data_IF_237090803087
#
_entry.id   IF_237090803087
#
_cell.length_a   1.000
_cell.length_b   1.000
_cell.length_c   1.000
_cell.angle_alpha   90.00
_cell.angle_beta   90.00
_cell.angle_gamma   90.00
#
_symmetry.space_group_name_H-M   'P 1'
#
loop_
_entity.id
_entity.type
_entity.pdbx_description
1 polymer ?
#
# COMPACT_ATOMS: atom_id res chain seq x y z
N UNK A 1 11.73 -18.73 -46.65
CA UNK A 1 10.84 -17.50 -46.26
C UNK A 1 9.58 -18.12 -45.24
N UNK A 2 8.93 -19.11 -45.43
CA UNK A 2 7.73 -19.46 -44.76
C UNK A 2 8.05 -20.36 -43.67
N UNK A 3 9.09 -21.07 -43.53
CA UNK A 3 10.17 -22.20 -42.47
C UNK A 3 10.54 -21.27 -41.32
N UNK A 4 11.16 -20.24 -41.45
CA UNK A 4 11.93 -18.80 -40.98
C UNK A 4 10.69 -18.64 -40.17
N UNK A 5 9.41 -17.62 -40.54
CA UNK A 5 8.77 -17.01 -39.90
C UNK A 5 7.64 -18.17 -38.87
N UNK A 6 7.47 -19.50 -39.43
CA UNK A 6 6.89 -20.55 -38.13
C UNK A 6 8.47 -20.90 -36.68
N UNK A 7 9.07 -20.94 -37.53
CA UNK A 7 10.15 -21.00 -36.20
C UNK A 7 10.40 -19.94 -35.54
N UNK A 8 10.36 -18.60 -35.67
CA UNK A 8 10.17 -17.33 -34.92
C UNK A 8 8.66 -17.28 -34.29
N UNK A 9 7.75 -17.57 -34.94
CA UNK A 9 6.44 -17.36 -34.18
C UNK A 9 6.43 -18.95 -33.06
N UNK A 10 6.79 -19.94 -33.18
CA UNK A 10 7.21 -20.70 -32.14
C UNK A 10 7.97 -20.44 -31.12
N UNK A 11 9.03 -20.00 -31.11
CA UNK A 11 9.85 -19.09 -30.36
C UNK A 11 9.48 -18.26 -29.64
N UNK A 12 8.35 -16.98 -30.44
CA UNK A 12 7.94 -16.21 -29.87
C UNK A 12 6.47 -16.51 -28.94
N UNK A 13 5.87 -17.72 -29.02
CA UNK A 13 4.33 -18.64 -28.33
C UNK A 13 5.46 -18.78 -27.45
N UNK A 14 6.39 -20.07 -27.16
CA UNK A 14 6.94 -20.50 -26.01
C UNK A 14 7.60 -19.63 -25.06
N UNK A 15 8.56 -18.18 -25.40
CA UNK A 15 8.84 -17.46 -24.88
C UNK A 15 7.88 -16.82 -23.98
N UNK A 16 6.63 -16.41 -24.27
CA UNK A 16 5.39 -15.96 -23.89
C UNK A 16 4.71 -16.66 -22.86
N UNK A 17 4.52 -18.10 -23.35
CA UNK A 17 4.08 -19.03 -22.65
C UNK A 17 4.95 -19.49 -20.83
N UNK A 18 6.01 -19.41 -21.17
CA UNK A 18 7.28 -19.33 -20.25
C UNK A 18 7.10 -17.90 -19.21
N UNK A 19 6.58 -17.19 -19.78
CA UNK A 19 6.93 -15.44 -19.06
C UNK A 19 5.35 -15.52 -18.27
N UNK A 20 4.43 -16.26 -19.15
CA UNK A 20 2.86 -16.12 -18.48
C UNK A 20 3.03 -17.05 -17.31
N UNK A 21 3.48 -18.44 -17.37
CA UNK A 21 3.56 -19.45 -15.96
C UNK A 21 4.50 -18.97 -15.35
N UNK A 22 5.98 -18.52 -15.33
CA UNK A 22 6.66 -17.75 -14.46
C UNK A 22 5.86 -16.17 -13.50
N UNK A 23 4.89 -16.08 -14.37
CA UNK A 23 4.15 -14.61 -13.30
C UNK A 23 3.17 -15.41 -12.69
N UNK A 24 2.19 -16.69 -13.09
CA UNK A 24 1.46 -17.06 -12.36
C UNK A 24 1.92 -17.84 -11.19
N UNK A 25 3.10 -18.47 -11.26
CA UNK A 25 3.90 -19.07 -10.16
C UNK A 25 3.91 -18.14 -9.09
N UNK A 26 4.82 -17.43 -9.67
CA UNK A 26 5.65 -16.14 -8.74
C UNK A 26 4.19 -15.33 -7.82
N UNK A 27 3.10 -14.88 -8.85
CA UNK A 27 1.90 -14.80 -8.06
C UNK A 27 1.25 -15.54 -7.17
N UNK A 28 0.98 -16.86 -7.21
CA UNK A 28 1.21 -18.33 -6.70
C UNK A 28 1.66 -17.56 -5.04
N UNK A 29 2.88 -17.79 -4.95
CA UNK A 29 3.91 -18.15 -4.51
C UNK A 29 3.61 -16.33 -3.28
N UNK A 30 3.39 -15.22 -4.34
CA UNK A 30 3.61 -14.41 -3.31
C UNK A 30 2.38 -14.21 -2.29
N UNK A 31 0.64 -14.59 -2.79
CA UNK A 31 -0.17 -14.59 -2.52
C UNK A 31 -0.50 -16.05 -1.40
N UNK A 32 0.78 -16.82 -1.60
CA UNK A 32 0.30 -17.55 -0.51
C UNK A 32 1.32 -16.86 1.31
N UNK A 33 2.43 -16.39 1.01
CA UNK A 33 3.66 -15.70 1.51
C UNK A 33 2.62 -14.53 2.49
N UNK A 34 1.83 -13.71 1.91
CA UNK A 34 0.91 -12.88 2.30
C UNK A 34 0.26 -13.15 3.25
N UNK A 35 -0.73 -14.49 2.61
CA UNK A 35 -1.74 -15.19 3.69
C UNK A 35 -0.91 -15.77 5.07
N UNK A 36 0.29 -16.79 4.74
CA UNK A 36 0.78 -17.40 5.61
C UNK A 36 1.02 -16.22 6.80
N UNK A 37 1.14 -15.28 6.82
CA UNK A 37 1.62 -14.04 7.94
C UNK A 37 0.08 -13.80 8.17
N UNK A 38 -0.54 -13.18 7.44
CA UNK A 38 -1.68 -12.36 7.86
C UNK A 38 -3.06 -13.22 7.90
N UNK A 39 -3.35 -14.36 7.72
CA UNK A 39 -4.65 -14.88 8.68
C UNK A 39 -4.02 -15.58 9.87
N UNK A 40 -2.68 -16.24 10.34
CA UNK A 40 -2.58 -16.07 11.55
C UNK A 40 -2.51 -14.96 12.32
N UNK A 41 -2.42 -13.52 11.98
CA UNK A 41 -2.59 -12.44 12.10
C UNK A 41 -3.84 -12.21 13.34
N UNK A 42 -5.01 -13.12 13.28
CA UNK A 42 -6.19 -13.26 13.85
C UNK A 42 -6.18 -13.97 15.59
N UNK A 43 -5.18 -14.63 15.27
CA UNK A 43 -5.16 -15.52 16.34
C UNK A 43 -3.82 -14.63 16.95
N UNK A 44 -3.05 -14.28 16.71
CA UNK A 44 -1.54 -14.18 16.81
C UNK A 44 -0.74 -12.48 16.00
N UNK A 45 -1.14 -11.70 16.70
CA UNK A 45 -1.12 -10.13 16.06
C UNK A 45 0.12 -9.91 15.18
N UNK A 46 1.05 -10.93 16.49
CA UNK A 46 2.88 -10.81 15.95
C UNK A 46 3.02 -11.08 14.78
N UNK A 47 2.51 -12.15 14.38
CA UNK A 47 2.38 -12.68 12.56
C UNK A 47 2.34 -11.38 11.80
N UNK A 48 1.36 -10.47 11.95
CA UNK A 48 1.13 -9.65 11.21
C UNK A 48 1.80 -8.28 11.54
N UNK A 49 2.65 -8.04 12.91
CA UNK A 49 3.79 -7.39 13.03
C UNK A 49 4.96 -8.02 12.61
N UNK A 50 4.91 -8.89 11.89
CA UNK A 50 6.48 -9.78 11.00
C UNK A 50 5.95 -9.22 9.98
N UNK A 51 5.06 -8.98 8.99
CA UNK A 51 4.79 -9.19 7.87
C UNK A 51 5.01 -7.71 7.77
N UNK A 52 4.30 -6.54 8.43
CA UNK A 52 4.20 -5.50 8.34
C UNK A 52 6.06 -4.87 8.30
N UNK A 53 6.86 -5.55 9.38
CA UNK A 53 8.46 -5.31 9.24
C UNK A 53 9.15 -5.68 7.90
N UNK A 54 8.15 -7.12 7.25
CA UNK A 54 9.13 -7.55 6.28
C UNK A 54 8.73 -6.52 5.13
N UNK A 55 8.23 -5.99 5.05
CA UNK A 55 6.81 -5.20 3.58
C UNK A 55 8.00 -3.69 4.06
N UNK A 56 7.88 -3.34 5.41
CA UNK A 56 8.74 -2.43 5.39
C UNK A 56 9.91 -2.12 5.36
N UNK A 57 11.01 -3.42 5.66
CA UNK A 57 12.02 -3.21 5.03
C UNK A 57 12.29 -2.96 3.97
N UNK A 58 11.83 -4.14 2.88
CA UNK A 58 11.66 -3.98 1.33
C UNK A 58 11.22 -2.87 0.63
N UNK A 59 10.38 -2.41 1.57
CA UNK A 59 10.05 -0.65 0.22
C UNK A 59 10.44 0.17 0.72
N UNK A 60 11.80 0.09 2.02
CA UNK A 60 12.58 0.64 2.18
C UNK A 60 13.78 0.81 0.91
N UNK A 61 14.22 -0.48 1.17
CA UNK A 61 15.33 -0.54 0.32
C UNK A 61 14.95 -0.50 -1.32
N UNK A 62 13.87 -0.93 -1.76
CA UNK A 62 13.56 -0.29 -3.26
C UNK A 62 13.37 0.79 -3.24
N UNK A 63 12.56 1.88 -2.28
CA UNK A 63 12.61 2.99 -2.76
C UNK A 63 13.97 3.95 -2.42
N UNK A 64 14.84 3.79 -1.67
CA UNK A 64 15.96 4.11 -1.97
C UNK A 64 17.11 3.86 -2.97
N UNK A 65 16.72 2.84 -3.56
CA UNK A 65 17.44 2.72 -4.78
C UNK A 65 16.65 3.22 -5.73
N UNK A 66 15.57 3.39 -5.83
CA UNK A 66 14.71 4.53 -7.01
C UNK A 66 15.75 5.74 -6.58
N UNK A 67 15.37 5.90 -5.80
CA UNK A 67 15.83 7.78 -5.44
C UNK A 67 17.25 7.52 -5.85
N UNK A 68 18.01 6.68 -5.39
CA UNK A 68 19.52 7.08 -6.03
C UNK A 68 19.63 6.79 -7.52
N UNK A 69 19.06 5.53 -7.96
CA UNK A 69 18.84 6.02 -9.69
C UNK A 69 18.44 7.12 -10.06
N UNK A 70 17.45 8.14 -9.71
CA UNK A 70 17.21 8.85 -9.84
C UNK A 70 17.82 10.52 -9.69
N UNK A 71 19.43 9.98 -9.16
CA UNK A 71 20.52 10.93 -8.90
C UNK A 71 20.25 11.93 -7.42
N UNK A 72 19.02 10.99 -6.30
CA UNK A 72 18.92 11.74 -5.41
C UNK A 72 19.71 10.84 -4.28
N UNK A 73 19.75 11.51 -3.30
CA UNK A 73 21.22 10.77 -2.24
C UNK A 73 20.57 10.67 -0.79
N UNK A 74 19.25 10.25 -0.40
CA UNK A 74 18.12 10.31 0.88
C UNK A 74 19.42 9.34 1.39
N UNK A 75 19.59 9.85 3.49
CA UNK A 75 20.31 9.33 4.30
C UNK A 75 19.62 7.98 4.78
N UNK A 76 20.52 7.08 4.61
CA UNK A 76 20.61 5.47 5.10
C UNK A 76 20.46 5.95 6.56
N UNK A 77 21.29 6.69 7.72
CA UNK A 77 21.04 6.74 8.83
C UNK A 77 19.32 7.09 9.62
N UNK A 78 19.52 8.24 8.77
CA UNK A 78 18.10 9.08 8.65
C UNK A 78 16.58 8.07 8.65
N UNK A 79 17.02 7.04 7.74
CA UNK A 79 16.03 6.41 7.67
C UNK A 79 15.71 5.25 8.37
N UNK A 80 17.09 4.98 9.11
CA UNK A 80 16.98 3.72 9.67
C UNK A 80 16.36 4.09 11.00
N UNK A 81 16.62 5.12 11.66
CA UNK A 81 16.43 5.65 13.05
C UNK A 81 14.55 6.15 12.88
N UNK A 82 14.42 6.76 11.72
CA UNK A 82 12.32 7.05 11.61
C UNK A 82 12.04 6.00 11.62
N UNK A 83 12.21 4.74 10.97
CA UNK A 83 11.59 3.45 10.77
C UNK A 83 11.64 2.86 12.59
N UNK A 84 12.57 3.29 12.95
CA UNK A 84 13.12 2.24 14.46
C UNK A 84 12.33 3.21 15.74
N UNK A 85 11.86 4.89 15.31
CA UNK A 85 10.91 5.64 16.24
C UNK A 85 9.64 5.37 16.06
N UNK A 86 8.69 4.54 14.64
CA UNK A 86 7.58 4.38 14.50
C UNK A 86 7.66 2.56 15.51
N UNK A 87 8.39 2.01 15.32
CA UNK A 87 8.68 1.00 16.13
C UNK A 87 8.47 1.23 17.91
N UNK A 88 9.20 1.98 18.17
CA UNK A 88 9.20 2.40 19.59
C UNK A 88 7.91 3.04 20.15
N UNK A 89 8.03 3.94 19.24
CA UNK A 89 5.95 4.51 19.38
C UNK A 89 4.95 3.33 20.31
N UNK A 90 4.59 2.30 18.64
CA UNK A 90 4.24 1.09 19.20
C UNK A 90 4.62 -0.06 20.82
N UNK A 91 5.67 0.17 20.74
CA UNK A 91 5.99 -0.50 22.14
C UNK A 91 5.41 0.14 23.12
N UNK A 92 5.95 1.87 23.24
CA UNK A 92 5.68 2.62 24.16
C UNK A 92 4.05 2.75 24.68
N UNK A 93 3.40 2.73 23.18
CA UNK A 93 1.95 2.57 23.50
C UNK A 93 1.48 1.17 23.79
N UNK A 94 1.83 0.11 23.80
CA UNK A 94 2.02 -1.50 24.41
C UNK A 94 2.20 -1.14 26.05
N UNK A 95 3.50 -0.51 26.56
CA UNK A 95 4.00 -0.56 27.88
C UNK A 95 3.33 -0.04 28.59
N UNK A 96 3.02 1.49 28.26
CA UNK A 96 2.00 2.81 28.94
C UNK A 96 0.34 2.57 28.87
N UNK A 97 0.01 1.24 27.98
CA UNK A 97 -1.44 0.97 27.81
C UNK A 97 -2.19 2.26 27.70
N UNK A 98 -1.76 2.92 26.38
CA UNK A 98 -2.23 4.30 25.78
C UNK A 98 -3.39 3.53 24.94
N UNK A 99 -4.54 4.36 24.52
CA UNK A 99 -5.31 4.00 23.71
C UNK A 99 -4.97 4.55 22.30
N UNK A 100 -5.40 4.28 21.51
CA UNK A 100 -5.20 3.31 19.88
C UNK A 100 -5.17 5.33 19.43
N UNK A 101 -5.67 6.28 19.61
CA UNK A 101 -5.76 7.52 19.45
C UNK A 101 -4.82 8.11 19.65
N UNK A 102 -4.68 8.05 21.60
CA UNK A 102 -3.34 8.53 21.90
C UNK A 102 -1.86 8.18 21.19
N UNK A 103 -1.72 7.07 21.01
CA UNK A 103 -0.65 6.20 19.92
C UNK A 103 -0.47 7.19 18.66
N UNK A 104 -1.75 7.17 18.15
CA UNK A 104 -1.76 7.50 16.96
C UNK A 104 -0.99 9.24 16.93
N UNK A 105 -1.43 9.64 17.76
CA UNK A 105 -1.54 11.10 18.05
C UNK A 105 -0.19 11.41 18.25
N UNK A 106 0.54 10.25 19.29
CA UNK A 106 2.28 10.53 19.47
C UNK A 106 3.19 10.20 18.42
N UNK A 107 2.33 9.33 17.48
CA UNK A 107 2.76 8.89 15.98
C UNK A 107 3.35 9.72 15.05
N UNK A 108 2.56 10.65 14.68
CA UNK A 108 1.86 11.76 14.03
C UNK A 108 2.87 12.88 14.83
N UNK A 109 2.76 13.33 15.35
CA UNK A 109 3.73 14.69 15.96
C UNK A 109 4.92 14.33 16.06
N UNK A 110 5.61 12.78 16.54
CA UNK A 110 6.95 12.78 16.45
C UNK A 110 7.76 12.22 15.15
N UNK A 111 7.00 11.38 14.22
CA UNK A 111 7.25 11.31 12.87
C UNK A 111 7.19 12.79 11.72
N UNK A 112 6.27 13.45 12.23
CA UNK A 112 6.07 14.98 11.30
C UNK A 112 7.37 16.23 11.74
N UNK A 113 7.20 15.32 13.14
CA UNK A 113 8.86 16.82 13.51
C UNK A 113 10.18 16.02 13.25
N UNK A 114 10.32 14.60 13.11
CA UNK A 114 11.27 13.60 12.42
C UNK A 114 11.39 14.37 11.05
N UNK A 115 10.53 14.20 10.23
CA UNK A 115 10.70 14.61 8.73
C UNK A 115 11.25 16.46 8.09
N UNK A 116 10.50 17.10 9.42
CA UNK A 116 10.89 18.27 9.03
C UNK A 116 12.78 18.64 9.49
N UNK A 117 13.19 17.82 10.93
CA UNK A 117 14.29 17.65 11.12
C UNK A 117 14.76 16.98 10.30
N UNK A 118 14.99 16.01 9.19
CA UNK A 118 15.26 15.29 8.13
C UNK A 118 16.09 16.31 7.25
N UNK A 119 14.48 17.27 6.74
CA UNK A 119 14.70 18.73 5.90
C UNK A 119 16.21 19.82 6.28
N UNK A 120 16.16 19.96 7.60
CA UNK A 120 16.90 20.89 7.51
C UNK A 120 18.48 19.67 8.10
N UNK A 121 18.69 19.02 8.54
CA UNK A 121 19.88 18.90 9.32
C UNK A 121 20.54 17.93 7.67
N UNK A 122 19.91 17.29 6.76
CA UNK A 122 21.14 17.00 5.54
C UNK A 122 21.78 18.53 4.96
N UNK A 123 21.03 19.67 4.92
CA UNK A 123 21.76 20.78 4.31
C UNK A 123 22.81 21.19 5.11
N UNK A 124 22.58 21.04 6.72
CA UNK A 124 23.09 21.55 7.62
C UNK A 124 24.68 20.56 7.88
N UNK A 125 24.52 19.39 7.40
CA UNK A 125 25.82 18.23 7.38
C UNK A 125 26.27 18.37 5.94
N UNK A 126 25.56 18.75 4.85
CA UNK A 126 26.19 18.99 3.54
C UNK A 126 26.03 20.04 2.80
N UNK A 127 26.33 21.08 3.04
CA UNK A 127 25.76 22.24 2.92
C UNK A 127 26.28 22.43 1.04
N UNK A 128 27.35 22.00 0.91
CA UNK A 128 28.15 22.00 -0.81
C UNK A 128 27.05 21.30 -1.44
N UNK A 129 26.23 20.16 -0.83
CA UNK A 129 25.15 19.91 -1.78
C UNK A 129 24.04 20.45 -2.04
N UNK A 130 23.75 21.06 -3.43
CA UNK A 130 22.65 22.06 -4.25
C UNK A 130 21.26 21.07 -3.44
N UNK A 131 20.89 20.01 -3.79
CA UNK A 131 19.97 18.72 -3.84
C UNK A 131 19.85 18.26 -2.29
N UNK A 132 20.68 18.99 -0.97
CA UNK A 132 20.65 18.10 0.15
C UNK A 132 19.20 18.60 0.64
N UNK A 133 18.58 19.86 0.62
CA UNK A 133 17.21 20.00 0.89
C UNK A 133 16.29 18.94 0.64
N UNK A 134 16.54 18.95 -0.52
CA UNK A 134 15.64 17.87 -1.35
C UNK A 134 15.72 16.27 -0.71
N UNK A 135 17.01 16.15 -0.91
CA UNK A 135 17.20 14.39 -0.17
C UNK A 135 16.65 14.30 1.18
N UNK A 136 16.93 15.39 2.41
CA UNK A 136 16.09 15.32 3.61
C UNK A 136 14.61 15.31 3.48
N UNK A 137 14.40 16.03 2.69
CA UNK A 137 12.50 16.18 2.23
C UNK A 137 12.72 14.65 1.83
N UNK A 138 13.04 13.95 0.75
CA UNK A 138 12.72 12.57 0.29
C UNK A 138 12.83 11.72 1.55
N UNK A 139 14.22 11.63 2.50
CA UNK A 139 14.06 10.87 3.19
C UNK A 139 13.25 10.61 4.51
N UNK A 140 12.59 12.14 4.61
CA UNK A 140 11.71 12.51 5.63
C UNK A 140 9.83 11.81 4.88
N UNK A 141 10.19 12.27 3.82
CA UNK A 141 8.88 12.03 2.75
C UNK A 141 8.81 10.03 2.35
N UNK A 142 9.84 9.39 2.38
CA UNK A 142 9.85 8.01 2.24
C UNK A 142 9.50 7.45 3.93
N UNK A 143 9.93 8.45 4.94
CA UNK A 143 9.58 7.48 6.67
C UNK A 143 8.14 7.43 6.47
N UNK A 144 7.76 8.27 6.51
CA UNK A 144 6.26 8.73 6.80
C UNK A 144 5.34 7.91 5.64
N UNK A 145 5.44 8.13 4.05
CA UNK A 145 4.93 7.17 3.22
C UNK A 145 5.04 5.70 3.83
N UNK A 146 6.22 5.00 4.12
CA UNK A 146 6.26 3.63 3.94
C UNK A 146 5.73 3.25 5.80
N UNK A 147 6.28 4.09 6.95
CA UNK A 147 5.80 3.52 8.33
C UNK A 147 4.13 4.10 8.69
N UNK A 148 3.65 5.18 8.26
CA UNK A 148 2.47 5.67 8.49
C UNK A 148 1.53 4.75 8.48
N UNK A 149 1.47 3.71 7.06
CA UNK A 149 0.25 2.99 6.94
C UNK A 149 0.99 1.59 7.43
N UNK A 150 2.36 0.97 7.60
CA UNK A 150 2.22 -0.10 8.17
C UNK A 150 1.97 0.27 10.13
N UNK A 151 2.26 1.47 10.46
CA UNK A 151 1.74 1.91 11.34
C UNK A 151 0.35 1.34 11.93
N UNK A 152 -0.69 2.21 10.86
CA UNK A 152 -1.71 2.37 10.91
C UNK A 152 -2.55 0.30 10.79
N UNK A 153 -1.62 -0.55 10.32
CA UNK A 153 -1.89 -1.79 10.21
C UNK A 153 -1.78 -2.43 11.35
N UNK A 154 -0.42 -2.33 11.90
CA UNK A 154 0.14 -2.90 13.39
C UNK A 154 -0.98 -2.36 14.85
N UNK A 155 -1.26 -1.26 14.44
CA UNK A 155 -2.40 -0.67 15.55
C UNK A 155 -3.53 -1.19 15.15
N UNK A 156 -3.95 -1.37 14.38
CA UNK A 156 -5.28 -1.99 14.00
C UNK A 156 -5.32 -3.75 15.08
N UNK A 157 -4.10 -4.23 14.60
CA UNK A 157 -4.02 -5.47 14.93
C UNK A 157 -3.83 -5.38 16.45
N UNK A 158 -3.07 -4.45 16.99
CA UNK A 158 -2.74 -4.70 18.84
C UNK A 158 -3.67 -3.62 19.74
N UNK A 159 -4.13 -2.65 18.98
CA UNK A 159 -4.80 -1.73 20.17
C UNK A 159 -6.82 -1.95 19.22
N UNK A 160 -6.97 -2.22 18.47
CA UNK A 160 -8.13 -2.27 18.30
C UNK A 160 -8.77 -3.51 17.89
N UNK A 161 -10.17 -3.83 19.23
CA UNK A 161 -11.02 -4.85 18.70
C UNK A 161 -11.74 -5.24 17.20
N UNK A 162 -11.06 -6.95 17.29
CA UNK A 162 -11.77 -7.13 15.52
C UNK A 162 -10.79 -5.99 14.88
N UNK A 163 -9.72 -5.56 15.10
CA UNK A 163 -8.95 -4.79 13.80
C UNK A 163 -8.59 -5.42 12.77
N UNK A 164 -7.85 -6.61 12.68
CA UNK A 164 -7.83 -8.07 11.68
C UNK A 164 -9.11 -7.35 10.70
N UNK A 165 -10.58 -7.78 10.87
CA UNK A 165 -11.35 -7.67 10.28
C UNK A 165 -11.17 -6.53 9.41
N UNK A 166 -10.86 -5.20 9.62
CA UNK A 166 -10.79 -4.17 8.92
C UNK A 166 -9.57 -4.01 7.77
N UNK A 167 -8.55 -4.49 8.67
CA UNK A 167 -7.37 -4.73 7.83
C UNK A 167 -7.46 -5.82 7.04
N UNK A 168 -8.21 -6.59 6.54
CA UNK A 168 -8.83 -7.50 5.39
C UNK A 168 -9.33 -6.45 4.62
N UNK A 169 -10.02 -5.48 4.51
CA UNK A 169 -10.41 -4.20 3.45
C UNK A 169 -9.15 -3.89 3.20
N UNK A 170 -8.42 -3.03 3.41
CA UNK A 170 -6.95 -2.10 3.41
C UNK A 170 -6.33 -3.08 2.71
N UNK A 171 -6.18 -4.26 3.20
CA UNK A 171 -5.03 -5.11 1.91
C UNK A 171 -5.83 -5.47 0.96
N UNK A 172 -7.18 -5.69 0.58
CA UNK A 172 -7.47 -7.22 -0.25
C UNK A 172 -8.24 -6.25 -1.61
N UNK A 173 -8.76 -4.89 -0.69
CA UNK A 173 -9.51 -4.04 -1.45
C UNK A 173 -8.45 -3.15 -2.65
N UNK A 174 -7.70 -3.22 -2.50
CA UNK A 174 -6.71 -2.56 -3.69
C UNK A 174 -6.83 -3.37 -4.69
N UNK A 175 -6.46 -4.81 -4.79
CA UNK A 175 -6.36 -5.98 -5.67
C UNK A 175 -7.82 -6.22 -6.41
N UNK A 176 -8.83 -5.68 -5.61
CA UNK A 176 -10.33 -5.65 -6.10
C UNK A 176 -10.48 -4.76 -6.77
N UNK A 177 -10.14 -3.46 -6.49
CA UNK A 177 -10.47 -1.90 -7.23
C UNK A 177 -9.46 -1.97 -8.87
N UNK A 178 -8.31 -2.71 -8.64
CA UNK A 178 -7.20 -3.30 -10.01
C UNK A 178 -7.77 -4.27 -10.67
N UNK A 179 -8.02 -4.82 -10.26
CA UNK A 179 -9.10 -5.97 -10.83
C UNK A 179 -10.28 -5.56 -12.02
N UNK A 180 -10.74 -5.32 -11.14
CA UNK A 180 -12.62 -4.50 -11.49
C UNK A 180 -11.96 -3.17 -12.48
N UNK A 181 -11.44 -2.39 -12.09
CA UNK A 181 -10.79 -1.61 -13.14
C UNK A 181 -9.94 -1.68 -14.21
N UNK A 182 -9.18 -3.05 -14.88
CA UNK A 182 -9.10 -3.45 -15.66
C UNK A 182 -10.16 -4.14 -16.40
N UNK A 183 -10.97 -4.73 -16.15
CA UNK A 183 -12.16 -5.03 -16.42
C UNK A 183 -13.11 -4.43 -17.75
N UNK A 184 -13.42 -3.54 -16.46
CA UNK A 184 -14.73 -2.45 -17.15
C UNK A 184 -13.71 -1.35 -17.67
N UNK A 185 -12.30 -1.25 -17.87
CA UNK A 185 -11.18 -0.38 -19.19
C UNK A 185 -11.35 -1.29 -20.32
N UNK A 186 -11.11 -2.32 -19.92
CA UNK A 186 -11.05 -3.16 -21.19
C UNK A 186 -12.25 -3.41 -21.76
N UNK A 187 -13.25 -2.92 -21.91
CA UNK A 187 -14.84 -3.48 -21.78
C UNK A 187 -15.26 -2.01 -22.66
N UNK A 188 -15.53 -1.08 -21.66
CA UNK A 188 -16.22 -0.04 -21.85
C UNK A 188 -15.11 1.36 -22.12
N UNK A 189 -13.70 0.93 -21.86
CA UNK A 189 -12.97 2.18 -21.65
C UNK A 189 -12.79 2.86 -23.20
N UNK A 190 -12.73 4.02 -22.91
CA UNK A 190 -13.35 5.52 -24.43
C UNK A 190 -11.75 6.44 -23.73
N UNK A 191 -12.12 6.99 -22.90
CA UNK A 191 -11.36 8.58 -22.04
C UNK A 191 -9.80 7.50 -21.75
N UNK A 192 -8.74 8.28 -21.69
CA UNK A 192 -7.70 7.82 -20.91
C UNK A 192 -7.64 8.94 -19.94
N UNK A 193 -6.97 8.91 -18.64
CA UNK A 193 -7.05 9.67 -17.39
C UNK A 193 -5.36 10.47 -17.68
N UNK A 194 -4.35 9.65 -17.33
CA UNK A 194 -2.69 9.84 -17.25
C UNK A 194 -2.20 9.48 -18.39
N UNK A 195 -1.84 9.46 -19.75
CA UNK A 195 -1.55 9.10 -20.88
C UNK A 195 0.02 9.02 -20.40
N UNK A 196 0.67 10.28 -20.28
CA UNK A 196 2.01 9.82 -19.78
C UNK A 196 2.33 9.43 -18.92
N UNK A 197 1.67 8.97 -17.26
CA UNK A 197 1.95 8.10 -16.76
C UNK A 197 1.71 6.65 -16.66
N UNK A 198 0.26 6.43 -17.05
CA UNK A 198 -0.28 5.03 -17.17
C UNK A 198 -1.27 5.16 -18.43
N UNK A 199 -0.54 4.39 -19.21
CA UNK A 199 -1.13 4.83 -20.64
C UNK A 199 -2.44 3.61 -20.87
N UNK A 200 -2.93 2.62 -19.88
CA UNK A 200 -3.72 1.85 -19.45
C UNK A 200 -4.64 2.21 -19.34
N UNK A 201 -4.48 3.39 -18.26
CA UNK A 201 -6.04 3.58 -17.65
C UNK A 201 -6.98 4.74 -17.78
N UNK A 202 -7.95 4.38 -17.81
CA UNK A 202 -9.44 5.27 -18.23
C UNK A 202 -10.14 5.49 -17.27
N UNK A 203 -10.54 6.37 -17.46
CA UNK A 203 -11.85 7.26 -16.73
C UNK A 203 -13.05 6.03 -16.34
N UNK A 204 -13.81 5.31 -17.31
CA UNK A 204 -14.57 4.36 -17.63
C UNK A 204 -14.11 2.64 -16.23
N UNK A 205 -12.63 2.62 -16.76
CA UNK A 205 -12.09 1.72 -15.47
C UNK A 205 -11.98 2.22 -14.25
N UNK A 206 -11.83 3.23 -14.03
CA UNK A 206 -11.54 3.88 -12.91
C UNK A 206 -13.04 4.17 -11.97
N UNK A 207 -14.29 4.33 -12.77
CA UNK A 207 -15.33 4.51 -11.90
C UNK A 207 -16.03 3.24 -11.57
N UNK A 208 -15.73 2.01 -12.67
CA UNK A 208 -16.20 0.78 -12.78
C UNK A 208 -15.47 -0.04 -11.23
N UNK A 209 -14.05 0.07 -11.24
CA UNK A 209 -13.40 -0.43 -10.50
C UNK A 209 -14.12 0.03 -9.21
N UNK A 210 -14.22 1.43 -8.73
CA UNK A 210 -14.46 2.10 -7.54
C UNK A 210 -15.83 1.88 -7.25
N UNK A 211 -16.68 1.57 -7.94
CA UNK A 211 -17.87 1.06 -7.91
C UNK A 211 -18.07 -0.17 -7.58
N UNK A 212 -17.51 -1.09 -8.03
CA UNK A 212 -17.31 -2.58 -7.47
C UNK A 212 -16.89 -2.81 -6.38
N UNK A 213 -15.70 -2.62 -6.08
CA UNK A 213 -14.80 -2.03 -4.91
C UNK A 213 -15.97 -1.58 -3.90
N UNK A 214 -16.56 -0.69 -3.81
CA UNK A 214 -17.66 -0.64 -2.67
C UNK A 214 -18.36 -0.93 -2.97
N UNK A 215 -18.92 -1.96 -3.89
CA UNK A 215 -19.82 -2.87 -3.31
C UNK A 215 -19.27 -4.20 -2.53
N UNK A 216 -18.46 -4.39 -2.73
CA UNK A 216 -17.88 -5.79 -2.40
C UNK A 216 -17.13 -5.08 -0.84
N UNK A 217 -16.75 -3.73 -0.57
CA UNK A 217 -16.39 -3.51 0.64
C UNK A 217 -17.91 -3.67 1.69
N UNK A 218 -18.72 -3.23 1.15
CA UNK A 218 -20.14 -2.96 1.73
C UNK A 218 -20.88 -4.55 1.78
N UNK A 219 -20.77 -5.35 1.01
CA UNK A 219 -21.30 -6.66 1.67
C UNK A 219 -20.24 -7.44 2.39
N UNK A 220 -19.06 -6.93 2.42
CA UNK A 220 -18.14 -7.79 3.80
C UNK A 220 -18.52 -6.86 5.01
N UNK A 221 -18.57 -5.93 4.62
CA UNK A 221 -19.06 -5.48 6.05
C UNK A 221 -20.40 -5.46 6.59
N UNK A 222 -21.37 -5.56 6.13
CA UNK A 222 -23.00 -5.96 6.50
C UNK A 222 -22.98 -7.51 6.63
N UNK A 223 -22.05 -8.26 6.15
CA UNK A 223 -22.30 -9.69 6.22
C UNK A 223 -21.49 -10.12 7.58
N UNK A 224 -20.03 -9.47 7.47
CA UNK A 224 -18.98 -9.99 8.60
C UNK A 224 -18.86 -9.00 9.90
N UNK A 225 -18.54 -8.12 9.15
CA UNK A 225 -18.21 -7.06 10.71
C UNK A 225 -19.48 -6.59 11.52
N UNK A 226 -20.25 -6.04 10.79
CA UNK A 226 -21.68 -5.63 11.39
C UNK A 226 -21.88 -6.75 12.26
N UNK A 227 -22.07 -7.75 12.08
CA UNK A 227 -22.69 -9.35 13.04
C UNK A 227 -20.94 -9.24 13.89
N UNK A 228 -19.95 -9.06 13.72
CA UNK A 228 -18.76 -9.59 14.58
C UNK A 228 -18.66 -8.57 16.10
N UNK A 229 -19.08 -7.08 15.65
CA UNK A 229 -19.23 -5.41 16.14
C UNK A 229 -20.39 -5.28 16.89
N UNK A 230 -21.07 -6.14 16.61
CA UNK A 230 -22.69 -5.86 17.09
C UNK A 230 -22.96 -4.47 17.13
N UNK A 231 -23.19 -3.93 15.65
CA UNK A 231 -22.98 -2.36 15.35
C UNK A 231 -24.62 -2.19 15.23
N UNK A 232 -24.78 -1.24 16.21
CA UNK A 232 -26.15 -0.52 16.78
C UNK A 232 -27.54 0.02 15.78
N UNK A 233 -26.51 0.60 14.77
CA UNK A 233 -27.49 1.06 13.80
C UNK A 233 -27.43 0.05 13.00
N UNK A 234 -28.94 0.63 11.96
CA UNK A 234 -29.91 -0.34 11.94
C UNK A 234 -29.03 -0.51 10.47
N UNK A 235 -28.79 -1.81 9.31
CA UNK A 235 -27.86 -2.03 8.47
C UNK A 235 -27.63 -1.46 7.00
N UNK A 236 -29.41 -0.66 6.68
CA UNK A 236 -29.62 0.11 6.21
C UNK A 236 -28.63 1.33 6.00
N UNK A 237 -29.04 2.52 6.82
CA UNK A 237 -27.84 3.58 7.69
C UNK A 237 -26.33 2.91 6.69
N UNK A 238 -26.43 1.63 7.88
CA UNK A 238 -24.77 1.16 7.92
C UNK A 238 -24.62 0.80 6.42
N UNK A 239 -25.00 0.18 5.77
CA UNK A 239 -24.64 -0.12 4.23
C UNK A 239 -24.54 0.95 3.62
N UNK A 240 -25.15 1.88 4.17
CA UNK A 240 -24.75 3.64 2.90
C UNK A 240 -23.37 4.08 3.22
N UNK A 241 -23.01 3.84 5.04
CA UNK A 241 -22.09 4.25 5.22
C UNK A 241 -20.69 3.52 4.39
N UNK A 242 -20.67 2.60 4.57
CA UNK A 242 -19.75 1.50 4.08
C UNK A 242 -19.46 1.88 2.57
N UNK A 243 -21.01 2.06 1.82
CA UNK A 243 -20.56 1.92 0.23
C UNK A 243 -19.62 3.51 0.17
N UNK A 244 -20.07 4.20 0.89
CA UNK A 244 -19.30 5.30 0.78
C UNK A 244 -17.64 5.39 1.02
N UNK A 245 -17.47 4.47 2.23
CA UNK A 245 -16.51 4.62 2.87
C UNK A 245 -15.29 3.37 1.65
N UNK A 246 -16.29 2.66 1.16
CA UNK A 246 -15.47 1.80 -0.32
C UNK A 246 -15.21 2.41 -1.27
N UNK A 247 -15.83 3.60 -1.79
CA UNK A 247 -15.83 4.69 -2.97
C UNK A 247 -14.28 5.32 -2.33
N UNK A 248 -14.16 5.72 -0.97
CA UNK A 248 -13.10 6.58 -0.57
C UNK A 248 -11.70 5.54 -0.18
N UNK A 249 -11.99 4.31 -0.11
CA UNK A 249 -10.72 2.94 -0.41
C UNK A 249 -10.11 3.28 -1.88
N UNK A 250 -10.91 2.84 -2.46
CA UNK A 250 -11.25 2.85 -3.94
C UNK A 250 -10.14 3.95 -4.47
N UNK A 251 -10.74 5.05 -4.12
CA UNK A 251 -9.76 6.40 -4.85
C UNK A 251 -8.31 6.16 -3.96
N UNK A 252 -8.65 6.36 -3.15
CA UNK A 252 -7.07 6.05 -2.20
C UNK A 252 -6.10 5.05 -2.77
N UNK A 253 -6.84 3.80 -2.94
CA UNK A 253 -6.03 2.81 -3.75
C UNK A 253 -5.28 3.40 -5.00
N UNK A 254 -6.12 4.00 -6.04
CA UNK A 254 -5.98 4.60 -7.40
C UNK A 254 -4.81 5.72 -7.42
N UNK A 255 -5.05 6.11 -6.43
CA UNK A 255 -3.90 7.53 -5.94
C UNK A 255 -2.47 6.91 -5.26
N UNK A 256 -2.58 5.82 -4.84
CA UNK A 256 -1.61 4.86 -4.49
C UNK A 256 -0.71 4.39 -5.60
N UNK A 257 -1.32 3.57 -6.28
CA UNK A 257 -0.56 3.44 -7.97
C UNK A 257 0.03 4.27 -8.60
N UNK A 258 -0.83 5.20 -8.98
CA UNK A 258 -0.49 6.64 -9.77
C UNK A 258 0.74 7.58 -8.80
N UNK A 259 0.79 7.39 -7.46
CA UNK A 259 1.54 7.91 -7.13
C UNK A 259 2.97 7.29 -6.69
N UNK A 260 3.32 5.93 -6.77
CA UNK A 260 4.34 5.44 -6.80
C UNK A 260 4.70 5.16 -8.50
N UNK A 261 3.43 5.35 -9.46
CA UNK A 261 3.59 5.23 -11.16
C UNK A 261 4.52 6.45 -11.29
N UNK A 262 4.22 7.97 -10.77
CA UNK A 262 5.08 9.17 -10.83
C UNK A 262 6.79 8.50 -10.35
N UNK A 263 6.59 8.13 -9.21
CA UNK A 263 7.92 7.73 -8.95
C UNK A 263 8.65 7.45 -9.76
N UNK A 264 8.19 6.54 -10.00
CA UNK A 264 8.82 5.51 -11.19
C UNK A 264 9.53 6.20 -12.90
N UNK A 265 8.43 6.94 -12.39
CA UNK A 265 8.66 7.27 -14.34
C UNK A 265 9.77 8.70 -13.70
N UNK A 266 9.83 9.58 -12.82
CA UNK A 266 10.71 10.73 -12.22
C UNK A 266 12.11 10.14 -12.29
N UNK A 267 12.55 8.79 -11.80
CA UNK A 267 13.42 8.33 -11.51
C UNK A 267 13.63 7.18 -12.56
N UNK A 268 13.12 7.47 -13.56
CA UNK A 268 13.60 6.10 -14.76
C UNK A 268 14.03 5.20 -15.07
N UNK A 269 12.58 4.68 -13.77
CA UNK A 269 12.71 2.93 -13.67
C UNK A 269 11.12 2.45 -13.91
N UNK A 270 10.91 1.23 -14.31
CA UNK A 270 9.63 0.46 -14.94
C UNK A 270 8.83 0.05 -13.23
N UNK A 271 9.58 -1.02 -12.44
CA UNK A 271 9.09 -1.59 -11.47
C UNK A 271 10.80 -1.06 -10.61
N UNK A 272 10.19 -1.32 -9.61
CA UNK A 272 11.08 -0.87 -8.39
C UNK A 272 12.20 -1.45 -8.07
N UNK A 273 11.81 -2.89 -8.32
CA UNK A 273 12.73 -4.40 -8.33
C UNK A 273 12.07 -4.94 -9.03
N UNK A 274 13.38 -6.26 -9.05
CA UNK A 274 13.05 -7.68 -9.49
C UNK A 274 12.65 -9.13 -8.42
N UNK A 275 12.31 -8.25 -7.02
CA UNK A 275 11.85 -9.44 -6.56
C UNK A 275 10.87 -10.97 -6.55
N UNK A 276 10.24 -10.11 -7.69
CA UNK A 276 9.20 -11.41 -7.88
C UNK A 276 9.06 -11.16 -9.11
N UNK A 277 9.50 -12.51 -10.12
CA UNK A 277 10.42 -12.23 -11.49
C UNK A 277 8.76 -12.15 -11.79
N UNK A 278 8.55 -11.13 -13.07
CA UNK A 278 7.39 -10.65 -13.88
C UNK A 278 6.32 -9.89 -13.13
N UNK A 279 6.41 -9.75 -11.60
CA UNK A 279 5.61 -8.82 -10.76
C UNK A 279 6.13 -7.81 -10.09
N UNK A 280 7.79 -7.47 -10.36
CA UNK A 280 8.04 -6.23 -9.76
C UNK A 280 8.46 -6.40 -8.10
N UNK A 281 8.56 -5.49 -7.84
CA UNK A 281 8.95 -5.43 -6.13
C UNK A 281 7.85 -5.60 -5.46
N UNK A 282 8.63 -5.34 -4.00
CA UNK A 282 7.48 -5.61 -2.60
C UNK A 282 6.63 -4.14 -2.83
N UNK A 283 7.17 -3.04 -3.54
CA UNK A 283 6.60 -1.70 -3.46
C UNK A 283 5.66 -1.72 -4.46
N UNK A 284 5.89 -2.40 -5.11
CA UNK A 284 5.29 -2.69 -6.43
C UNK A 284 3.88 -3.39 -6.21
N UNK A 285 3.69 -3.76 -5.51
CA UNK A 285 2.61 -5.09 -4.94
C UNK A 285 2.12 -4.11 -3.92
N UNK A 286 2.33 -3.21 -2.89
CA UNK A 286 1.52 -2.69 -1.73
C UNK A 286 1.33 -1.15 -2.00
N UNK A 287 1.63 -0.46 -3.55
CA UNK A 287 1.78 0.38 -3.37
C UNK A 287 0.45 1.65 -3.54
N UNK A 288 -0.77 0.86 -3.73
CA UNK A 288 -2.27 0.82 -3.54
C UNK A 288 -2.29 0.74 -1.70
N UNK A 289 -1.86 -0.15 -1.62
CA UNK A 289 -2.19 -0.56 0.13
C UNK A 289 -2.09 0.45 0.74
N UNK A 290 -0.51 1.21 0.41
CA UNK A 290 -0.07 2.02 1.64
C UNK A 290 -0.94 3.29 1.70
N UNK A 291 -1.71 3.47 0.74
CA UNK A 291 -2.87 4.44 0.63
C UNK A 291 -4.47 4.20 2.00
N UNK A 292 -4.57 2.98 1.61
CA UNK A 292 -5.45 1.88 2.31
C UNK A 292 -5.62 1.88 3.69
N UNK A 293 -4.65 1.60 4.01
CA UNK A 293 -4.54 0.80 4.96
C UNK A 293 -4.57 2.22 6.52
N UNK A 294 -4.49 3.38 5.86
CA UNK A 294 -5.06 4.31 7.24
C UNK A 294 -6.62 4.88 6.93
N UNK A 295 -7.10 4.54 5.84
CA UNK A 295 -8.70 4.83 5.88
C UNK A 295 -8.91 2.90 6.25
N UNK A 296 -8.64 2.24 6.31
CA UNK A 296 -9.23 0.90 7.01
C UNK A 296 -8.95 1.32 8.76
N UNK A 297 -8.28 1.85 9.05
CA UNK A 297 -7.70 1.91 10.83
C UNK A 297 -9.22 2.78 10.53
N UNK A 298 -9.03 4.45 9.85
CA UNK A 298 -10.22 4.94 10.47
C UNK A 298 -11.43 4.25 10.66
N UNK A 299 -11.74 3.53 9.82
CA UNK A 299 -13.60 2.70 9.61
C UNK A 299 -13.72 2.01 10.56
N UNK A 300 -12.26 1.47 10.99
CA UNK A 300 -11.97 0.23 12.49
C UNK A 300 -12.48 1.63 13.82
N UNK A 301 -12.07 2.50 13.96
CA UNK A 301 -11.77 3.59 14.64
C UNK A 301 -13.45 3.94 15.03
N UNK A 302 -13.71 4.54 13.58
CA UNK A 302 -15.51 4.69 13.54
C UNK A 302 -16.14 3.92 13.84
N UNK A 303 -16.34 2.91 13.63
CA UNK A 303 -17.38 1.94 14.12
C UNK A 303 -17.18 1.33 16.19
N UNK A 304 -15.76 1.25 16.01
CA UNK A 304 -15.81 1.44 17.74
C UNK A 304 -16.60 2.25 18.23
N UNK A 305 -16.68 3.51 17.69
CA UNK A 305 -17.29 4.73 18.30
C UNK A 305 -19.36 4.98 18.13
N UNK A 306 -19.29 3.73 17.33
CA UNK A 306 -20.72 3.31 16.79
C UNK A 306 -21.08 2.44 17.84
N UNK A 307 -20.92 1.52 18.82
CA UNK A 307 -21.18 0.84 20.52
C UNK A 307 -21.65 1.84 21.77
#
# INVERSE_FOLDING_TARGET
MQAETDVSADYLRKTVRLNLRQRVITGIIFTVIVLSLFVPALFFPITGVAMAVAIGVFACVEMYKALKHGGYHPSRLLLIIGMSLATLIVICGLLFGLKVESTMALYLIIVCMYCVACGINLPLVRPDDEKSFLNGMFTGGMIFYISFPLFCLVCALLFVPHGWYYMVIGLFAPWGTDTFAYFTGVTLGKHKIVPHISPKKTWEGCIGGSIFCAICVTVYCCLVIYRIDEIEIGIVPYAVLTFFLGLLISVMSQLGDWFCSVIKRRTGIKDFSNLFPGHGGMLDRFDSTFFTLPVALLLALMANNLY
#
